data_IF_150518647046
#
_entry.id   IF_150518647046
#
_cell.length_a   1.000
_cell.length_b   1.000
_cell.length_c   1.000
_cell.angle_alpha   90.00
_cell.angle_beta   90.00
_cell.angle_gamma   90.00
#
_symmetry.space_group_name_H-M   'P 1'
#
loop_
_entity.id
_entity.type
_entity.pdbx_description
1 polymer ?
#
# COMPACT_ATOMS: atom_id res chain seq x y z
N UNK A 1 -2.58 34.02 2.01
CA UNK A 1 -2.22 32.49 2.19
C UNK A 1 -1.40 32.10 1.76
N UNK A 2 0.22 31.79 1.94
CA UNK A 2 0.74 30.57 1.41
C UNK A 2 0.04 29.45 1.08
N UNK A 3 0.99 28.51 0.08
CA UNK A 3 0.55 26.86 -0.43
C UNK A 3 0.55 26.28 1.57
N UNK A 4 1.67 26.41 1.97
CA UNK A 4 1.90 25.62 3.88
C UNK A 4 0.72 26.08 4.11
N UNK A 5 -0.10 27.23 4.30
CA UNK A 5 -1.13 27.39 5.02
C UNK A 5 -2.23 26.65 4.56
N UNK A 6 -2.11 26.12 3.49
CA UNK A 6 -3.40 25.47 2.28
C UNK A 6 -3.39 23.66 2.46
N UNK A 7 -2.00 23.33 2.95
CA UNK A 7 -1.88 22.10 2.12
C UNK A 7 -1.29 21.24 4.07
N UNK A 8 -2.05 19.78 4.18
CA UNK A 8 -2.16 19.47 5.49
C UNK A 8 -0.78 18.93 5.79
N UNK A 9 0.42 19.02 5.04
CA UNK A 9 1.90 18.90 5.49
C UNK A 9 2.85 20.17 4.55
N UNK A 10 3.61 20.82 5.17
CA UNK A 10 4.65 22.09 4.73
C UNK A 10 5.46 21.47 3.57
N UNK A 11 5.44 21.91 2.46
CA UNK A 11 6.13 21.14 1.33
C UNK A 11 7.38 21.40 1.27
N UNK A 12 7.51 22.90 2.19
CA UNK A 12 9.07 23.14 2.43
C UNK A 12 9.29 21.83 3.16
N UNK A 13 8.92 21.43 4.13
CA UNK A 13 9.80 20.68 5.07
C UNK A 13 9.63 19.10 4.56
N UNK A 14 8.59 18.84 3.89
CA UNK A 14 8.09 17.73 3.56
C UNK A 14 8.52 17.38 2.18
N UNK A 15 9.42 17.03 1.45
CA UNK A 15 9.82 16.79 0.30
C UNK A 15 9.57 15.23 -0.17
N UNK A 16 9.34 14.85 -1.86
CA UNK A 16 8.76 13.47 -1.93
C UNK A 16 10.23 12.77 -1.75
N UNK A 17 9.98 12.02 -0.74
CA UNK A 17 11.22 11.14 -0.40
C UNK A 17 11.93 10.08 -2.10
N UNK A 18 10.25 10.04 -2.81
CA UNK A 18 10.76 8.94 -3.75
C UNK A 18 11.09 10.24 -5.32
N UNK A 19 10.91 11.63 -5.33
CA UNK A 19 11.16 12.38 -6.03
C UNK A 19 10.18 12.57 -7.10
N UNK A 20 8.93 11.98 -7.11
CA UNK A 20 7.83 11.72 -7.50
C UNK A 20 7.85 10.27 -8.15
N UNK A 21 8.78 9.55 -7.90
CA UNK A 21 8.67 8.19 -9.25
C UNK A 21 8.94 7.34 -8.09
N UNK A 22 7.21 6.28 -8.45
CA UNK A 22 7.25 5.15 -7.44
C UNK A 22 8.55 4.20 -8.94
N UNK A 23 9.45 3.69 -8.07
CA UNK A 23 10.08 2.54 -8.04
C UNK A 23 9.71 1.35 -7.36
N UNK A 24 9.68 0.37 -8.16
CA UNK A 24 9.35 -1.00 -7.32
C UNK A 24 11.23 -1.78 -7.28
N UNK A 25 11.31 -1.55 -6.51
CA UNK A 25 12.94 -2.18 -6.26
C UNK A 25 12.71 -3.20 -4.84
N UNK A 26 13.36 -4.65 -5.50
CA UNK A 26 13.71 -6.15 -4.24
C UNK A 26 14.58 -5.83 -3.75
N UNK A 27 15.62 -4.81 -3.30
CA UNK A 27 16.85 -4.54 -2.68
C UNK A 27 16.84 -3.91 -1.60
N UNK A 28 16.58 -4.50 -0.40
CA UNK A 28 16.35 -4.03 0.88
C UNK A 28 17.44 -3.94 1.46
N UNK A 29 18.17 -2.20 0.83
CA UNK A 29 18.95 -1.66 1.61
C UNK A 29 18.13 -0.30 2.49
N UNK A 30 18.89 0.11 3.65
CA UNK A 30 18.65 1.30 4.36
C UNK A 30 17.35 1.96 3.52
N UNK A 31 18.14 2.76 2.51
CA UNK A 31 17.59 4.00 2.00
C UNK A 31 16.30 3.65 1.27
N UNK A 32 15.73 2.65 0.57
CA UNK A 32 14.74 1.95 0.23
C UNK A 32 14.13 1.68 1.35
N UNK A 33 14.54 1.21 2.14
CA UNK A 33 13.65 1.18 3.80
C UNK A 33 12.90 2.63 4.00
N UNK A 34 13.71 3.44 4.10
CA UNK A 34 13.56 5.05 4.82
C UNK A 34 12.41 5.34 3.60
N UNK A 35 12.76 5.39 1.81
CA UNK A 35 12.00 6.04 0.74
C UNK A 35 10.57 4.97 1.24
N UNK A 36 10.38 3.71 1.44
CA UNK A 36 8.95 3.04 1.79
C UNK A 36 8.45 3.88 2.95
N UNK A 37 9.42 3.81 4.28
CA UNK A 37 8.22 4.33 5.42
C UNK A 37 7.83 5.80 5.21
N UNK A 38 8.48 6.83 4.24
CA UNK A 38 8.01 7.84 3.49
C UNK A 38 7.08 7.87 2.95
N UNK A 39 6.86 7.00 1.88
CA UNK A 39 6.19 6.68 1.15
C UNK A 39 4.65 6.22 1.74
N UNK A 40 4.58 4.75 2.62
CA UNK A 40 3.37 4.40 3.18
C UNK A 40 3.02 5.65 4.17
N UNK A 41 3.88 6.56 4.93
CA UNK A 41 3.46 7.56 6.27
C UNK A 41 2.69 8.43 4.95
N UNK A 42 2.79 9.24 3.79
CA UNK A 42 2.25 9.99 3.06
C UNK A 42 0.99 9.35 1.77
N UNK A 43 1.13 7.91 2.02
CA UNK A 43 -0.01 7.57 1.08
C UNK A 43 -1.32 7.28 1.33
N UNK A 44 -2.46 8.43 0.40
CA UNK A 44 -3.29 8.46 0.51
C UNK A 44 -4.58 7.68 0.57
N UNK A 45 -4.56 6.86 1.07
CA UNK A 45 -5.46 5.37 1.35
C UNK A 45 -7.02 5.81 1.06
N UNK A 46 -7.61 6.68 -0.03
CA UNK A 46 -8.52 6.77 -0.46
C UNK A 46 -9.36 7.45 -1.66
N UNK A 47 -10.40 7.12 -1.77
CA UNK A 47 -11.21 7.23 -3.16
C UNK A 47 -10.62 6.05 -4.27
N UNK A 48 -10.36 6.35 -4.85
CA UNK A 48 -10.08 5.22 -6.19
C UNK A 48 -8.67 4.20 -5.70
N UNK A 49 -8.01 4.64 -4.82
CA UNK A 49 -6.78 3.63 -4.67
C UNK A 49 -7.39 2.85 -3.67
N UNK A 50 -7.76 3.25 -2.26
CA UNK A 50 -8.64 2.26 -1.35
C UNK A 50 -9.49 1.71 -2.33
N UNK A 51 -10.57 2.00 -3.22
CA UNK A 51 -11.63 1.11 -3.92
C UNK A 51 -10.80 0.34 -4.39
N UNK A 52 -9.89 0.34 -5.65
CA UNK A 52 -9.07 -0.75 -6.20
C UNK A 52 -8.17 -1.66 -5.53
N UNK A 53 -7.70 -0.87 -4.45
CA UNK A 53 -7.53 -2.25 -3.36
C UNK A 53 -7.88 -3.41 -3.00
N UNK A 54 -9.41 -2.61 -2.41
CA UNK A 54 -10.05 -3.50 -1.76
C UNK A 54 -10.66 -4.32 -2.85
N UNK A 55 -10.85 -4.12 -4.21
CA UNK A 55 -11.67 -4.92 -5.03
C UNK A 55 -10.42 -5.91 -5.30
N UNK A 56 -9.21 -5.99 -5.45
CA UNK A 56 -8.13 -6.90 -5.92
C UNK A 56 -8.33 -8.09 -4.45
N UNK A 57 -8.33 -7.32 -3.14
CA UNK A 57 -7.66 -8.60 -2.03
C UNK A 57 -9.07 -9.47 -1.70
N UNK A 58 -10.57 -8.37 -1.84
CA UNK A 58 -11.57 -8.81 -1.97
C UNK A 58 -12.09 -9.56 -2.84
N UNK A 59 -11.51 -10.11 -3.52
CA UNK A 59 -11.37 -10.83 -4.98
C UNK A 59 -10.65 -12.00 -5.20
N UNK A 60 -9.57 -11.97 -4.32
CA UNK A 60 -8.54 -13.13 -4.46
C UNK A 60 -9.11 -13.58 -3.05
N UNK A 61 -9.70 -13.15 -2.11
CA UNK A 61 -9.77 -13.95 -0.86
C UNK A 61 -11.37 -14.78 -1.51
N UNK A 62 -12.46 -14.21 -2.01
CA UNK A 62 -13.65 -14.90 -2.25
C UNK A 62 -13.49 -15.92 -3.61
N UNK A 63 -12.07 -16.10 -4.09
CA UNK A 63 -12.00 -17.18 -4.77
C UNK A 63 -10.90 -18.18 -4.15
N UNK A 64 -10.70 -18.01 -3.26
CA UNK A 64 -9.36 -19.42 -2.66
C UNK A 64 -10.27 -20.26 -2.59
N UNK A 65 -11.54 -20.60 -2.25
CA UNK A 65 -12.60 -22.07 -2.10
C UNK A 65 -12.90 -22.52 -3.90
N UNK A 66 -12.05 -21.80 -5.11
CA UNK A 66 -12.62 -21.90 -6.36
C UNK A 66 -11.51 -23.08 -7.10
N UNK A 67 -11.76 -23.77 -7.79
CA UNK A 67 -10.87 -23.98 -8.74
C UNK A 67 -9.58 -23.01 -9.69
N UNK A 68 -9.98 -21.89 -9.76
CA UNK A 68 -9.05 -20.90 -10.49
C UNK A 68 -9.14 -19.08 -9.90
N UNK A 69 -8.15 -18.41 -9.58
CA UNK A 69 -8.01 -17.10 -9.06
C UNK A 69 -7.58 -15.90 -10.19
N UNK A 70 -8.80 -15.19 -10.21
CA UNK A 70 -8.75 -13.81 -11.17
C UNK A 70 -7.59 -13.27 -11.17
N UNK A 71 -6.93 -12.86 -11.95
CA UNK A 71 -5.98 -11.96 -12.19
C UNK A 71 -6.50 -10.22 -11.78
N UNK A 72 -5.83 -9.70 -11.12
CA UNK A 72 -6.29 -8.13 -11.80
C UNK A 72 -5.40 -7.77 -12.20
N UNK A 73 -6.17 -6.43 -12.95
CA UNK A 73 -5.56 -5.52 -14.09
C UNK A 73 -5.43 -4.01 -13.95
N UNK A 74 -4.27 -3.57 -13.16
CA UNK A 74 -4.27 -1.78 -13.22
C UNK A 74 -4.20 -1.08 -14.04
N UNK A 75 -5.18 -0.27 -14.72
CA UNK A 75 -4.97 0.82 -15.73
C UNK A 75 -5.21 2.04 -15.61
N UNK A 76 -5.18 2.80 -16.40
CA UNK A 76 -4.91 4.20 -16.01
C UNK A 76 -3.97 5.64 -16.62
N UNK A 77 -4.14 6.47 -17.34
CA UNK A 77 -3.49 7.49 -17.99
C UNK A 77 -1.45 7.49 -16.51
N UNK A 78 -0.77 8.37 -17.75
CA UNK A 78 0.83 8.73 -17.45
C UNK A 78 0.35 9.15 -16.27
N UNK A 79 0.76 9.11 -15.14
CA UNK A 79 1.06 9.77 -13.55
C UNK A 79 -0.18 9.80 -12.71
N UNK A 80 -1.19 8.58 -13.00
CA UNK A 80 -1.80 8.69 -12.00
C UNK A 80 -1.68 7.02 -11.07
N UNK A 81 0.07 7.39 -10.58
CA UNK A 81 -0.08 6.52 -9.85
C UNK A 81 -0.49 5.20 -9.58
N UNK A 82 -0.48 4.49 -10.38
CA UNK A 82 -0.93 3.22 -10.86
C UNK A 82 0.16 2.02 -10.00
N UNK A 83 1.66 2.39 -10.70
CA UNK A 83 2.92 1.47 -10.06
C UNK A 83 2.87 2.05 -8.41
N UNK A 84 2.52 3.29 -7.77
CA UNK A 84 2.93 3.48 -6.83
C UNK A 84 1.44 2.68 -5.54
N UNK A 85 0.12 2.53 -6.13
CA UNK A 85 -1.11 1.85 -6.01
C UNK A 85 0.07 0.30 -5.73
N UNK A 86 0.14 -0.01 -6.90
CA UNK A 86 0.86 -1.65 -6.75
C UNK A 86 1.85 -1.42 -5.55
N UNK A 87 2.97 -0.83 -5.87
CA UNK A 87 3.75 -0.70 -4.57
C UNK A 87 3.58 -0.82 -3.52
N UNK A 88 2.65 -0.05 -2.83
CA UNK A 88 1.60 0.03 -1.69
C UNK A 88 0.95 -1.07 -1.32
N UNK A 89 0.30 -2.01 -2.10
CA UNK A 89 -0.72 -3.03 -2.58
C UNK A 89 0.50 -4.26 -1.85
N UNK A 90 1.77 -4.46 -2.24
CA UNK A 90 2.62 -5.25 -2.13
C UNK A 90 3.15 -5.19 -0.93
N UNK A 91 3.27 -4.17 -0.30
CA UNK A 91 3.79 -3.91 0.93
C UNK A 91 2.67 -4.05 2.37
N UNK A 92 1.05 -3.61 1.88
CA UNK A 92 0.08 -3.79 2.60
C UNK A 92 -0.12 -5.17 2.89
N UNK A 93 -0.21 -5.88 1.32
CA UNK A 93 -0.12 -7.65 1.46
C UNK A 93 0.55 -8.75 2.67
N UNK A 94 2.02 -7.98 1.99
CA UNK A 94 2.55 -8.76 3.34
C UNK A 94 2.89 -8.16 4.65
N UNK A 95 2.12 -6.88 4.94
CA UNK A 95 2.16 -6.43 6.03
C UNK A 95 4.10 -5.99 6.11
N UNK A 96 4.85 -5.42 5.52
CA UNK A 96 6.19 -5.78 5.85
C UNK A 96 6.46 -4.58 7.20
N UNK A 97 7.37 -5.64 7.82
CA UNK A 97 8.29 -4.86 9.20
C UNK A 97 9.54 -4.14 8.72
N UNK A 98 9.58 -3.20 9.19
CA UNK A 98 10.40 -2.72 9.28
C UNK A 98 11.73 -2.75 10.45
N UNK A 99 13.13 -2.63 10.30
CA UNK A 99 13.90 -2.80 11.22
C UNK A 99 13.50 -2.53 12.81
N UNK A 100 12.95 -1.77 13.14
CA UNK A 100 12.81 -0.90 14.53
C UNK A 100 10.97 -2.05 14.79
N UNK A 101 10.29 -2.64 14.06
CA UNK A 101 9.27 -3.77 14.36
C UNK A 101 8.10 -2.93 14.19
N UNK A 102 8.20 -1.53 13.15
CA UNK A 102 6.85 -1.18 12.85
C UNK A 102 6.27 -1.67 11.37
N UNK A 103 5.40 -2.07 11.37
CA UNK A 103 4.58 -2.56 10.06
C UNK A 103 4.18 -1.64 8.78
N UNK A 104 3.79 -1.55 8.49
CA UNK A 104 3.29 -1.56 6.94
C UNK A 104 2.09 -0.53 7.22
N UNK A 105 1.63 -1.66 7.72
CA UNK A 105 -0.14 -1.25 7.40
C UNK A 105 -0.21 -0.38 8.88
N UNK A 106 0.47 0.33 10.19
CA UNK A 106 0.79 0.76 10.82
C UNK A 106 0.92 2.35 10.91
N UNK A 107 2.07 2.25 9.36
CA UNK A 107 2.43 3.65 8.79
C UNK A 107 1.45 4.14 7.95
N UNK A 108 -0.01 3.35 7.25
CA UNK A 108 -0.44 4.45 6.38
C UNK A 108 -2.09 5.22 7.02
N UNK A 109 -2.04 6.43 7.19
CA UNK A 109 -2.71 7.15 7.66
C UNK A 109 -4.14 7.13 6.65
N UNK A 110 -5.58 6.82 7.78
CA UNK A 110 -6.84 7.35 7.35
C UNK A 110 -7.06 5.22 6.91
N UNK A 111 -6.61 4.92 6.56
CA UNK A 111 -7.40 3.49 5.94
C UNK A 111 -8.50 3.15 6.56
N UNK A 112 -9.12 2.98 5.67
CA UNK A 112 -10.48 2.51 5.27
C UNK A 112 -10.82 1.08 6.35
N UNK A 113 -11.70 1.03 7.16
CA UNK A 113 -11.83 -0.20 7.92
C UNK A 113 -12.04 -1.56 7.83
N UNK A 114 -12.82 -0.80 6.07
CA UNK A 114 -13.00 -2.20 5.36
C UNK A 114 -11.88 -2.93 4.89
N UNK A 115 -11.05 -1.94 4.93
CA UNK A 115 -9.61 -2.66 3.78
C UNK A 115 -8.79 -3.00 4.83
N UNK A 116 -8.90 -2.52 6.30
CA UNK A 116 -8.55 -3.57 7.81
C UNK A 116 -8.78 -4.63 7.91
N UNK A 117 -9.96 -4.74 7.63
CA UNK A 117 -10.71 -5.66 7.64
C UNK A 117 -10.33 -7.29 6.79
N UNK A 118 -10.70 -6.55 5.65
CA UNK A 118 -10.27 -7.41 4.46
C UNK A 118 -8.08 -8.05 4.67
N UNK A 119 -7.37 -7.43 5.16
CA UNK A 119 -6.01 -6.92 5.16
C UNK A 119 -5.84 -8.19 6.77
N UNK A 120 -6.92 -7.92 7.52
CA UNK A 120 -6.79 -8.96 8.79
C UNK A 120 -7.35 -10.40 8.18
N UNK A 121 -8.33 -10.38 7.59
CA UNK A 121 -9.01 -11.84 6.74
C UNK A 121 -7.81 -12.59 6.14
N UNK A 122 -7.13 -11.87 5.42
CA UNK A 122 -5.47 -12.57 4.48
C UNK A 122 -4.76 -13.05 5.72
N UNK A 123 -4.12 -12.51 6.26
CA UNK A 123 -3.50 -12.89 7.86
C UNK A 123 -3.91 -14.16 8.55
N UNK A 124 -5.62 -14.31 8.63
CA UNK A 124 -6.27 -15.63 9.12
C UNK A 124 -5.94 -16.75 8.01
N UNK A 125 -5.74 -16.09 6.40
CA UNK A 125 -5.96 -17.54 5.44
C UNK A 125 -4.65 -17.57 5.09
N UNK A 126 -3.59 -17.00 5.16
CA UNK A 126 -2.38 -16.98 5.41
C UNK A 126 -1.82 -17.89 6.05
N UNK A 127 -2.23 -17.89 7.38
CA UNK A 127 -1.73 -18.87 8.56
C UNK A 127 -2.84 -19.96 8.13
N UNK A 128 -3.59 -19.88 8.20
CA UNK A 128 -4.39 -21.66 7.67
C UNK A 128 -3.54 -22.37 6.12
N UNK A 129 -3.40 -21.41 5.16
CA UNK A 129 -2.78 -22.05 4.36
C UNK A 129 -1.26 -22.30 4.28
N UNK A 130 -0.54 -21.91 5.25
CA UNK A 130 1.10 -22.42 5.75
C UNK A 130 1.99 -21.59 5.48
N UNK A 131 1.63 -20.10 4.99
CA UNK A 131 2.48 -18.67 4.57
C UNK A 131 2.03 -17.88 3.48
N UNK A 132 2.54 -17.09 3.24
CA UNK A 132 1.71 -16.12 2.34
C UNK A 132 1.41 -16.59 1.11
N UNK A 133 -0.15 -16.44 0.96
CA UNK A 133 -0.57 -16.29 -0.28
C UNK A 133 -0.46 -15.52 -0.75
#
# INVERSE_FOLDING_TARGET
MKIKDVLQRDPAQHGLINQGQARIVDTRNERALEELRGELSTFVCEGQYAEGVIKIIRSFLDDLTRTSQRAAWVSGFFGSGKSHLLKMLCHLWRDTEFPDGVKARALVPSMPEELRALLRELDVVSRREGGLV
#
